data_IF_985411558453
#
_entry.id   IF_985411558453
#
_cell.length_a   1.000
_cell.length_b   1.000
_cell.length_c   1.000
_cell.angle_alpha   90.00
_cell.angle_beta   90.00
_cell.angle_gamma   90.00
#
_symmetry.space_group_name_H-M   'P 1'
#
loop_
_entity.id
_entity.type
_entity.pdbx_description
1 polymer ?
#
# COMPACT_ATOMS: atom_id res chain seq x y z
N UNK A 1 -27.37 17.81 -22.92
CA UNK A 1 -25.63 18.32 -22.69
C UNK A 1 -24.53 17.76 -23.08
N UNK A 2 -23.48 17.77 -23.73
CA UNK A 2 -22.44 16.95 -23.90
C UNK A 2 -21.24 17.82 -22.91
N UNK A 3 -20.90 16.70 -21.90
CA UNK A 3 -19.53 17.70 -20.97
C UNK A 3 -18.97 17.47 -22.14
N UNK A 4 -18.07 18.07 -22.37
CA UNK A 4 -16.54 18.05 -22.99
C UNK A 4 -15.72 18.06 -21.43
N UNK A 5 -15.02 16.75 -21.77
CA UNK A 5 -13.78 16.48 -20.72
C UNK A 5 -13.08 17.42 -20.76
N UNK A 6 -12.61 18.29 -20.15
CA UNK A 6 -11.34 19.70 -20.33
C UNK A 6 -9.97 18.66 -20.23
N UNK A 7 -9.32 19.17 -21.48
CA UNK A 7 -7.65 18.47 -21.37
C UNK A 7 -6.60 18.13 -19.79
N UNK A 8 -7.10 19.37 -18.91
CA UNK A 8 -6.81 19.61 -17.63
C UNK A 8 -7.14 18.20 -16.60
N UNK A 9 -8.63 18.14 -16.49
CA UNK A 9 -9.10 17.32 -16.17
C UNK A 9 -8.66 15.85 -16.21
N UNK A 10 -8.25 15.55 -17.67
CA UNK A 10 -7.29 14.47 -18.11
C UNK A 10 -6.09 14.21 -17.64
N UNK A 11 -5.38 15.57 -17.78
CA UNK A 11 -3.87 15.45 -17.08
C UNK A 11 -3.96 15.51 -15.69
N UNK A 12 -4.84 15.49 -14.89
CA UNK A 12 -4.97 15.23 -13.14
C UNK A 12 -5.19 13.71 -12.79
N UNK A 13 -6.15 13.36 -13.96
CA UNK A 13 -5.95 11.16 -14.29
C UNK A 13 -4.98 11.14 -14.80
N UNK A 14 -4.77 11.72 -15.54
CA UNK A 14 -2.71 10.83 -15.66
C UNK A 14 -2.01 11.06 -14.58
N UNK A 15 -1.90 12.47 -13.99
CA UNK A 15 -1.05 12.80 -12.71
C UNK A 15 -1.18 11.80 -11.78
N UNK A 16 -2.76 10.81 -11.77
CA UNK A 16 -2.80 9.55 -10.81
C UNK A 16 -2.41 8.93 -11.35
N UNK A 17 -1.78 8.80 -12.34
CA UNK A 17 -1.15 7.44 -13.01
C UNK A 17 -0.50 7.51 -13.03
N UNK A 18 1.30 7.79 -12.41
CA UNK A 18 2.16 6.64 -11.63
C UNK A 18 1.94 6.69 -10.13
N UNK A 19 0.78 6.50 -9.51
CA UNK A 19 0.92 6.12 -8.03
C UNK A 19 1.56 6.64 -7.15
N UNK A 20 1.65 7.57 -6.87
CA UNK A 20 2.47 8.14 -5.26
C UNK A 20 1.86 7.73 -3.96
N UNK A 21 2.60 8.25 -3.11
CA UNK A 21 2.15 7.82 -1.58
C UNK A 21 1.00 8.19 -1.21
N UNK A 22 -0.14 9.05 -1.31
CA UNK A 22 -0.90 9.64 -1.09
C UNK A 22 -2.24 8.28 -1.35
N UNK A 23 -2.14 7.84 -2.42
CA UNK A 23 -2.76 6.71 -2.55
C UNK A 23 -2.68 5.51 -2.11
N UNK A 24 -1.47 5.01 -1.55
CA UNK A 24 -1.02 4.01 -0.44
C UNK A 24 -2.31 4.42 0.38
N UNK A 25 -2.15 5.68 1.21
CA UNK A 25 -2.69 5.96 1.93
C UNK A 25 -4.21 6.36 2.20
N UNK A 26 -5.29 6.35 0.88
CA UNK A 26 -6.25 6.22 0.22
C UNK A 26 -6.78 5.03 0.24
N UNK A 27 -5.99 4.18 -0.05
CA UNK A 27 -6.40 2.71 -0.16
C UNK A 27 -6.14 1.79 1.00
N UNK A 28 -5.30 2.14 2.20
CA UNK A 28 -5.09 1.94 3.18
C UNK A 28 -6.69 2.10 4.22
N UNK A 29 -7.16 3.16 3.74
CA UNK A 29 -7.60 4.02 4.85
C UNK A 29 -9.16 3.27 4.03
N UNK A 30 -9.34 3.19 3.06
CA UNK A 30 -10.76 2.87 2.70
C UNK A 30 -11.25 1.43 3.11
N UNK A 31 -12.68 1.71 3.55
CA UNK A 31 -13.20 0.39 4.17
C UNK A 31 -13.32 -0.84 3.07
N UNK A 32 -13.83 -0.73 2.16
CA UNK A 32 -13.68 -2.00 0.99
C UNK A 32 -12.42 -2.74 0.52
N UNK A 33 -11.39 -1.87 0.85
CA UNK A 33 -9.99 -2.61 0.85
C UNK A 33 -9.63 -3.24 1.98
N UNK A 34 -9.61 -2.73 3.07
CA UNK A 34 -10.25 -3.04 4.74
C UNK A 34 -11.23 -4.32 4.62
N UNK A 35 -12.23 -4.44 3.70
CA UNK A 35 -13.06 -5.63 3.91
C UNK A 35 -12.63 -6.60 2.68
N UNK A 36 -11.92 -6.33 1.79
CA UNK A 36 -11.17 -7.15 1.02
C UNK A 36 -10.10 -7.93 1.63
N UNK A 37 -9.74 -7.31 2.60
CA UNK A 37 -8.34 -8.32 3.69
C UNK A 37 -9.42 -8.75 4.80
N UNK A 38 -10.58 -8.46 5.16
CA UNK A 38 -10.91 -9.28 6.09
C UNK A 38 -11.93 -10.59 5.56
N UNK A 39 -12.52 -10.14 4.30
CA UNK A 39 -13.73 -11.23 4.05
C UNK A 39 -12.80 -12.37 3.30
N UNK A 40 -11.60 -12.22 2.38
CA UNK A 40 -10.98 -12.75 1.66
C UNK A 40 -9.60 -13.81 2.08
N UNK A 41 -9.11 -14.36 1.72
CA UNK A 41 -8.21 -15.40 2.57
C UNK A 41 -6.78 -14.53 1.33
N UNK A 42 -5.83 -14.50 2.42
CA UNK A 42 -4.31 -14.10 1.82
C UNK A 42 -4.09 -14.56 1.19
N UNK A 43 -4.00 -15.70 0.70
CA UNK A 43 -3.38 -16.87 -0.14
C UNK A 43 -4.23 -16.57 -1.75
N UNK A 44 -5.99 -16.35 -1.35
CA UNK A 44 -6.76 -16.25 -3.02
C UNK A 44 -6.75 -14.51 -2.96
N UNK A 45 -6.19 -13.53 -2.25
CA UNK A 45 -5.53 -12.33 -3.11
C UNK A 45 -4.44 -12.47 -3.80
N UNK A 46 -3.46 -13.17 -3.02
CA UNK A 46 -1.96 -13.26 -3.91
C UNK A 46 -2.76 -14.29 -5.01
N UNK A 47 -2.85 -14.82 -5.14
CA UNK A 47 -3.43 -15.69 -6.04
C UNK A 47 -4.26 -14.93 -7.43
N UNK A 48 -5.20 -14.07 -7.05
CA UNK A 48 -5.74 -13.30 -7.73
C UNK A 48 -4.75 -11.94 -8.21
N UNK A 49 -3.75 -11.58 -7.40
CA UNK A 49 -2.84 -10.50 -7.68
C UNK A 49 -1.75 -11.77 -8.49
N UNK A 50 -0.99 -12.54 -8.96
CA UNK A 50 -0.15 -13.15 -9.50
C UNK A 50 -0.65 -13.19 -11.12
N UNK A 51 -2.20 -13.53 -11.06
CA UNK A 51 -2.92 -13.81 -12.06
C UNK A 51 -2.83 -12.66 -12.88
N UNK A 52 -3.48 -11.65 -12.10
CA UNK A 52 -3.38 -10.29 -12.78
C UNK A 52 -2.10 -9.40 -13.32
N UNK A 53 -1.32 -9.84 -12.46
CA UNK A 53 0.50 -9.71 -12.99
C UNK A 53 0.54 -10.56 -14.09
N UNK A 54 0.39 -11.87 -14.65
CA UNK A 54 0.61 -12.77 -15.82
C UNK A 54 -0.01 -12.06 -17.31
N UNK A 55 -1.70 -11.89 -16.64
CA UNK A 55 -2.70 -11.98 -17.52
C UNK A 55 -2.34 -10.43 -18.17
N UNK A 56 -1.72 -9.42 -17.45
CA UNK A 56 -1.35 -7.91 -17.96
C UNK A 56 -2.55 -7.17 -17.84
N UNK A 57 -2.47 -5.83 -17.85
CA UNK A 57 -3.84 -4.71 -17.35
C UNK A 57 -4.37 -4.02 -18.63
N UNK A 58 -5.63 -3.92 -19.14
CA UNK A 58 -5.63 -3.38 -19.98
C UNK A 58 -6.91 -2.32 -19.51
N UNK A 59 -7.39 -2.30 -19.01
CA UNK A 59 -8.31 -1.21 -18.31
C UNK A 59 -7.97 -0.15 -17.18
N UNK A 60 -8.20 0.63 -16.37
CA UNK A 60 -8.07 2.01 -15.80
C UNK A 60 -9.26 0.94 -14.27
N UNK A 61 -9.82 0.10 -14.59
CA UNK A 61 -10.75 -0.74 -13.41
C UNK A 61 -9.68 -2.06 -12.65
N UNK A 62 -8.93 -2.59 -14.18
CA UNK A 62 -8.05 -3.42 -13.60
C UNK A 62 -6.95 -3.06 -12.73
N UNK A 63 -6.30 -2.27 -13.55
CA UNK A 63 -5.21 -1.21 -12.59
C UNK A 63 -5.99 -0.96 -11.20
N UNK A 64 -6.71 -0.48 -10.57
CA UNK A 64 -7.64 0.19 -9.72
C UNK A 64 -7.63 -1.23 -8.86
N UNK A 65 -8.15 -2.39 -9.42
CA UNK A 65 -8.45 -3.77 -8.53
C UNK A 65 -7.06 -4.05 -8.20
N UNK A 66 -5.98 -4.24 -8.99
CA UNK A 66 -4.69 -4.66 -9.12
C UNK A 66 -4.06 -3.79 -7.88
N UNK A 67 -4.22 -2.93 -7.49
CA UNK A 67 -3.87 -1.83 -6.50
C UNK A 67 -4.34 -1.95 -5.00
N UNK A 68 -5.89 -2.10 -4.99
CA UNK A 68 -6.51 -2.44 -4.06
C UNK A 68 -6.02 -3.72 -3.58
N UNK A 69 -6.02 -5.12 -4.62
CA UNK A 69 -5.43 -6.24 -4.20
C UNK A 69 -4.14 -6.29 -3.31
N UNK A 70 -3.17 -5.27 -3.96
CA UNK A 70 -1.94 -5.47 -2.99
C UNK A 70 -1.83 -4.70 -2.15
N UNK A 71 -2.91 -3.37 -1.59
CA UNK A 71 -3.12 -3.15 -0.43
C UNK A 71 -3.51 -3.97 0.19
N UNK A 72 -4.73 -4.81 0.16
CA UNK A 72 -5.09 -5.91 1.31
C UNK A 72 -3.93 -7.00 1.33
N UNK A 73 -3.41 -7.49 0.37
CA UNK A 73 -2.09 -8.13 0.84
C UNK A 73 -1.05 -7.46 1.84
N UNK A 74 -1.04 -6.33 1.47
CA UNK A 74 0.01 -5.60 2.64
C UNK A 74 -0.05 -5.48 3.56
N UNK A 75 -2.21 -5.27 4.18
CA UNK A 75 -2.65 -5.20 5.50
C UNK A 75 -3.16 -6.38 6.42
N UNK A 76 -2.34 -7.54 5.58
CA UNK A 76 -2.28 -8.39 6.62
C UNK A 76 -0.81 -8.68 7.43
N UNK A 77 0.42 -7.94 6.54
CA UNK A 77 1.33 -7.54 7.29
C UNK A 77 2.56 -8.68 8.19
N UNK A 78 2.22 -10.05 7.41
CA UNK A 78 2.68 -11.15 7.94
C UNK A 78 3.86 -11.66 7.21
N UNK A 79 4.60 -12.64 7.67
CA UNK A 79 5.97 -13.62 6.81
C UNK A 79 5.31 -14.19 5.81
N UNK A 80 3.98 -14.29 5.62
CA UNK A 80 3.59 -14.57 4.54
C UNK A 80 3.53 -13.63 3.17
N UNK A 81 3.07 -12.21 3.23
CA UNK A 81 2.95 -10.83 2.74
C UNK A 81 4.46 -10.87 2.12
N UNK A 82 5.27 -10.94 3.10
CA UNK A 82 7.01 -10.88 2.86
C UNK A 82 7.46 -11.93 1.55
N UNK A 83 7.36 -13.44 2.04
CA UNK A 83 7.72 -14.09 1.34
C UNK A 83 7.09 -14.04 -0.76
N UNK A 84 5.95 -13.49 -0.51
CA UNK A 84 4.62 -13.65 -1.48
C UNK A 84 5.90 -12.43 -1.97
N UNK A 85 5.76 -11.33 -1.91
CA UNK A 85 6.20 -10.07 -2.70
C UNK A 85 7.80 -10.44 -3.37
N UNK A 86 8.55 -11.14 -1.74
CA UNK A 86 10.33 -11.32 -2.13
C UNK A 86 9.83 -12.52 -3.48
N UNK A 87 9.03 -13.06 -3.41
CA UNK A 87 9.08 -14.36 -4.52
C UNK A 87 8.37 -14.47 -5.84
N UNK A 88 7.63 -13.29 -6.09
CA UNK A 88 6.89 -12.83 -6.70
C UNK A 88 7.88 -11.74 -7.85
N UNK A 89 8.22 -12.85 -9.15
CA UNK A 89 9.26 -12.56 -10.40
C UNK A 89 8.55 -11.04 -11.17
N UNK A 90 9.09 -11.00 -12.28
CA UNK A 90 8.46 -9.68 -12.77
C UNK A 90 7.60 -9.56 -12.89
N UNK A 91 6.44 -8.49 -12.39
CA UNK A 91 5.08 -7.91 -12.51
C UNK A 91 5.92 -7.00 -13.38
N UNK A 92 4.59 -6.38 -14.49
CA UNK A 92 4.64 -5.81 -15.79
C UNK A 92 4.57 -4.36 -15.48
N UNK A 93 3.93 -4.17 -13.74
CA UNK A 93 2.84 -3.17 -12.96
C UNK A 93 3.97 -2.06 -12.74
N UNK A 94 4.23 -0.69 -13.65
CA UNK A 94 5.70 0.26 -13.05
C UNK A 94 5.37 0.84 -11.66
N UNK A 95 4.54 0.57 -11.44
CA UNK A 95 4.26 0.77 -9.40
C UNK A 95 4.71 -0.14 -8.44
N UNK A 96 4.63 -1.22 -8.72
CA UNK A 96 4.79 -2.08 -7.97
C UNK A 96 6.35 -2.74 -7.31
N UNK A 97 7.85 -2.46 -8.14
CA UNK A 97 8.85 -2.28 -7.77
C UNK A 97 8.66 -1.56 -6.80
N UNK A 98 8.47 -0.11 -6.80
CA UNK A 98 9.04 1.01 -5.58
C UNK A 98 7.64 0.88 -4.43
N UNK A 99 6.78 0.40 -4.91
CA UNK A 99 5.67 -0.15 -3.23
C UNK A 99 6.42 -1.04 -2.67
N UNK A 100 6.39 -2.03 -3.35
CA UNK A 100 7.44 -3.26 -2.45
C UNK A 100 8.44 -2.87 -1.90
N UNK A 101 9.29 -2.27 -2.72
CA UNK A 101 10.58 -1.95 -1.61
C UNK A 101 10.13 -0.66 -0.60
N UNK A 102 9.09 0.17 -0.84
CA UNK A 102 8.98 0.97 0.44
C UNK A 102 8.02 -0.07 1.67
N UNK A 103 7.15 -0.76 1.25
CA UNK A 103 6.84 -1.38 2.26
C UNK A 103 7.91 -2.40 3.07
N UNK A 104 8.78 -3.24 2.35
CA UNK A 104 9.77 -3.70 2.94
C UNK A 104 10.69 -3.17 3.76
N UNK A 105 11.24 -1.82 3.39
CA UNK A 105 12.12 -1.30 3.93
C UNK A 105 11.39 -0.43 5.35
N UNK A 106 9.77 -0.02 5.50
CA UNK A 106 8.93 -0.07 6.44
C UNK A 106 8.74 -0.79 7.39
N UNK A 107 9.16 -2.12 6.67
CA UNK A 107 8.65 -3.47 7.81
C UNK A 107 9.85 -3.78 8.37
N UNK A 108 10.86 -3.51 7.74
CA UNK A 108 13.00 -3.73 8.30
C UNK A 108 13.09 -2.29 9.54
N UNK A 109 12.34 -1.44 8.82
CA UNK A 109 12.65 -0.14 10.19
C UNK A 109 11.81 -0.57 11.21
N UNK A 110 10.91 -0.77 11.04
CA UNK A 110 9.68 -0.82 12.59
C UNK A 110 10.12 -2.19 13.05
N UNK A 111 10.96 -3.11 12.62
CA UNK A 111 11.27 -4.54 13.30
C UNK A 111 12.66 -4.23 14.05
N UNK A 112 13.47 -3.20 13.33
CA UNK A 112 14.88 -2.64 14.03
C UNK A 112 14.73 -1.75 14.81
N UNK A 113 13.38 -0.79 15.00
CA UNK A 113 13.22 -0.40 16.10
C UNK A 113 12.58 -0.51 16.98
N UNK A 114 13.34 -1.56 17.96
CA UNK A 114 12.42 -2.09 19.00
C UNK A 114 11.60 -1.48 19.85
N UNK A 115 10.07 -2.30 19.98
CA UNK A 115 9.08 -1.58 20.77
C UNK A 115 9.81 -1.00 21.87
N UNK A 116 10.73 -1.24 22.85
CA UNK A 116 11.62 -0.94 23.64
C UNK A 116 12.51 0.42 23.18
N UNK A 117 12.75 0.64 21.98
CA UNK A 117 13.46 1.79 21.63
C UNK A 117 12.28 2.89 21.49
N UNK A 118 11.42 2.42 21.21
CA UNK A 118 10.14 3.25 20.72
C UNK A 118 9.63 3.79 21.92
N UNK A 119 9.82 2.49 23.03
CA UNK A 119 8.94 3.03 24.03
C UNK A 119 9.99 4.00 25.01
N UNK A 120 11.37 3.67 24.84
CA UNK A 120 12.63 4.53 25.61
C UNK A 120 12.70 5.99 24.62
N UNK A 121 12.26 6.41 23.37
CA UNK A 121 11.78 7.35 23.17
C UNK A 121 10.83 8.54 23.59
N UNK A 122 9.88 7.11 23.31
CA UNK A 122 8.10 8.33 24.22
C UNK A 122 8.08 8.33 25.35
N UNK A 123 9.27 7.67 26.37
CA UNK A 123 8.87 7.49 27.87
C UNK A 123 10.03 9.31 28.16
N UNK A 124 10.96 9.59 27.21
CA UNK A 124 12.07 10.83 27.35
C UNK A 124 11.03 12.00 27.07
N UNK A 125 10.25 11.97 26.33
CA UNK A 125 9.08 13.27 26.39
C UNK A 125 8.14 13.78 27.25
N UNK A 126 8.50 13.39 28.83
CA UNK A 126 7.85 13.46 30.06
C UNK A 126 8.82 13.86 30.97
N UNK A 127 9.48 14.73 30.79
CA UNK A 127 10.76 14.89 31.49
C UNK A 127 11.05 16.58 30.68
N UNK A 128 10.39 17.22 30.73
CA UNK A 128 11.05 18.69 30.29
C UNK A 128 9.87 19.75 30.38
N UNK A 129 9.49 20.45 31.78
CA UNK A 129 8.49 21.72 31.78
C UNK A 129 7.16 21.75 31.83
N UNK A 130 7.08 21.48 33.39
CA UNK A 130 5.85 22.19 33.90
C UNK A 130 5.93 21.76 35.25
N UNK A 131 7.06 22.73 36.29
CA UNK A 131 6.23 22.89 37.61
C UNK A 131 6.09 24.38 37.89
N UNK A 132 4.98 24.74 37.57
CA UNK A 132 3.97 25.46 38.16
C UNK A 132 2.93 25.20 38.67
N UNK A 133 3.01 24.66 39.83
CA UNK A 133 1.57 25.74 40.83
C UNK A 133 2.81 25.48 42.30
#
# INVERSE_FOLDING_TARGET
MNKIIDLETLREIYLISNIPPFMYRLFRDNASVRDLRNCISQDHLINEFITMARTGISTIDELVMAYAVYVAIILYDNDATVAFLNGIGNVKFEWFPDLKQLYLVKRRVVNYISLEQLKKACSMRTIDGYSRV
#
